data_IF_274047120138
#
_entry.id   IF_274047120138
#
_cell.length_a   1.000
_cell.length_b   1.000
_cell.length_c   1.000
_cell.angle_alpha   90.00
_cell.angle_beta   90.00
_cell.angle_gamma   90.00
#
_symmetry.space_group_name_H-M   'P 1'
#
loop_
_entity.id
_entity.type
_entity.pdbx_description
1 polymer ?
#
# COMPACT_ATOMS: atom_id res chain seq x y z
N UNK A 1 8.73 -1.46 5.61
CA UNK A 1 7.06 -1.52 6.36
C UNK A 1 6.67 -3.16 6.01
N UNK A 2 6.04 -3.03 4.97
CA UNK A 2 5.71 -4.48 4.62
C UNK A 2 6.56 -5.54 4.61
N UNK A 3 7.40 -5.12 3.83
CA UNK A 3 8.66 -6.29 4.41
C UNK A 3 9.03 -6.81 5.41
N UNK A 4 9.29 -5.73 6.26
CA UNK A 4 9.37 -5.81 7.81
C UNK A 4 8.15 -6.63 8.82
N UNK A 5 6.88 -6.58 8.11
CA UNK A 5 6.19 -6.98 8.70
C UNK A 5 5.93 -8.68 8.80
N UNK A 6 6.67 -9.11 7.22
CA UNK A 6 6.77 -10.39 7.12
C UNK A 6 8.38 -10.80 7.81
N UNK A 7 8.52 -9.85 8.54
CA UNK A 7 10.13 -10.73 9.59
C UNK A 7 11.35 -10.44 7.96
N UNK A 8 11.16 -9.67 6.93
CA UNK A 8 12.11 -9.79 6.20
C UNK A 8 12.71 -8.21 6.52
N UNK A 9 14.21 -8.07 6.68
CA UNK A 9 15.23 -6.96 6.66
C UNK A 9 15.52 -6.48 5.26
N UNK A 10 14.98 -5.24 5.29
CA UNK A 10 15.80 -4.90 3.84
C UNK A 10 15.74 -3.54 4.25
N UNK A 11 17.07 -3.08 3.73
CA UNK A 11 17.46 -1.16 3.97
C UNK A 11 16.15 -0.53 2.82
N UNK A 12 15.98 0.73 2.92
CA UNK A 12 15.35 1.14 1.87
C UNK A 12 16.18 1.72 0.69
N UNK A 13 17.35 1.80 0.52
CA UNK A 13 18.31 1.63 -0.75
C UNK A 13 17.75 0.24 -1.37
N UNK A 14 17.86 -0.85 -0.92
CA UNK A 14 17.61 -2.19 -1.06
C UNK A 14 16.75 -2.30 -2.17
N UNK A 15 15.48 -2.23 -1.76
CA UNK A 15 13.91 -1.67 -1.70
C UNK A 15 13.95 -1.07 -3.34
N UNK A 16 14.86 1.00 -3.19
CA UNK A 16 14.46 1.27 -4.56
C UNK A 16 15.24 0.26 -5.65
N UNK A 17 16.76 -0.17 -4.99
CA UNK A 17 17.19 -0.66 -6.49
C UNK A 17 16.26 -1.53 -6.84
N UNK A 18 15.11 -2.71 -6.39
CA UNK A 18 14.94 -3.41 -6.63
C UNK A 18 13.37 -2.58 -7.91
N UNK A 19 13.27 -1.52 -7.03
CA UNK A 19 12.11 -0.48 -7.60
C UNK A 19 12.84 0.02 -9.04
N UNK A 20 14.27 -0.69 -9.29
CA UNK A 20 15.08 -0.03 -10.28
C UNK A 20 15.18 1.81 -9.88
N UNK A 21 15.18 2.63 -8.84
CA UNK A 21 15.89 3.69 -8.62
C UNK A 21 14.88 4.61 -9.56
N UNK A 22 13.70 4.61 -8.70
CA UNK A 22 13.10 6.07 -9.69
C UNK A 22 13.38 7.20 -9.39
N UNK A 23 13.54 8.11 -9.86
CA UNK A 23 13.59 9.53 -9.83
C UNK A 23 12.46 10.26 -9.00
N UNK A 24 10.98 10.06 -9.72
CA UNK A 24 10.36 11.18 -9.35
C UNK A 24 8.90 10.05 -9.31
N UNK A 25 8.76 8.88 -8.58
CA UNK A 25 7.91 8.14 -8.37
C UNK A 25 7.90 6.92 -8.76
N UNK A 26 6.77 5.83 -8.76
CA UNK A 26 6.27 4.72 -9.82
C UNK A 26 5.02 4.55 -9.23
N UNK A 27 4.30 4.14 -10.80
CA UNK A 27 3.12 3.68 -10.59
C UNK A 27 2.60 2.14 -9.58
N UNK A 28 1.99 1.56 -8.72
CA UNK A 28 1.64 0.98 -7.96
C UNK A 28 1.39 -0.27 -9.00
N UNK A 29 0.93 -0.50 -10.72
CA UNK A 29 1.48 -1.44 -11.36
C UNK A 29 3.09 -1.89 -11.61
N UNK A 30 3.55 -0.78 -11.89
CA UNK A 30 5.16 -0.90 -12.00
C UNK A 30 6.01 -1.32 -11.03
N UNK A 31 5.39 -0.78 -9.74
CA UNK A 31 5.90 -1.48 -8.21
C UNK A 31 6.05 -2.57 -8.55
N UNK A 32 4.55 -3.50 -8.45
CA UNK A 32 4.27 -5.09 -8.34
C UNK A 32 4.75 -5.89 -9.61
N UNK A 33 4.82 -5.37 -10.98
CA UNK A 33 5.69 -5.80 -11.85
C UNK A 33 7.48 -6.13 -11.77
N UNK A 34 8.22 -5.05 -10.71
CA UNK A 34 9.94 -4.79 -10.30
C UNK A 34 9.92 -5.99 -9.15
N UNK A 35 8.63 -5.78 -8.55
CA UNK A 35 8.91 -6.56 -6.53
C UNK A 35 8.83 -8.46 -7.35
N UNK A 36 7.95 -8.23 -8.51
CA UNK A 36 7.76 -9.57 -8.57
C UNK A 36 8.84 -10.04 -9.46
N UNK A 37 9.61 -9.34 -10.72
CA UNK A 37 10.77 -9.57 -11.42
C UNK A 37 11.81 -9.85 -10.18
N UNK A 38 11.90 -9.06 -8.89
CA UNK A 38 12.79 -9.61 -7.63
C UNK A 38 12.78 -10.57 -7.02
N UNK A 39 11.56 -11.03 -7.51
CA UNK A 39 10.83 -12.59 -6.36
C UNK A 39 9.83 -12.64 -5.76
N UNK A 40 9.74 -11.15 -5.17
CA UNK A 40 8.83 -10.98 -4.57
C UNK A 40 7.15 -11.46 -4.58
N UNK A 41 6.33 -12.04 -3.48
CA UNK A 41 5.17 -12.35 -4.08
C UNK A 41 4.18 -11.15 -3.78
N UNK A 42 4.01 -10.37 -5.02
CA UNK A 42 3.05 -9.35 -5.08
C UNK A 42 2.31 -9.55 -6.16
N UNK A 43 0.87 -8.70 -6.38
CA UNK A 43 -0.23 -8.42 -7.22
C UNK A 43 -0.64 -6.60 -7.54
N UNK A 44 -0.87 -6.58 -8.63
CA UNK A 44 -1.53 -4.97 -8.62
C UNK A 44 -2.82 -5.80 -8.54
N UNK A 45 -3.83 -4.84 -8.97
CA UNK A 45 -5.13 -4.75 -8.28
C UNK A 45 -5.82 -3.49 -8.72
N UNK A 46 -7.29 -4.21 -9.77
CA UNK A 46 -7.74 -2.72 -10.19
C UNK A 46 -9.34 -2.54 -9.85
N UNK A 47 -9.94 -1.62 -9.36
CA UNK A 47 -11.40 -1.91 -9.05
C UNK A 47 -11.39 -2.56 -7.69
N UNK A 48 -10.85 -2.75 -7.08
CA UNK A 48 -11.03 -3.24 -5.65
C UNK A 48 -12.17 -2.41 -4.62
N UNK A 49 -12.59 -3.11 -3.99
CA UNK A 49 -13.59 -2.24 -2.75
C UNK A 49 -12.66 -2.63 -1.42
N UNK A 50 -13.49 -2.25 -0.41
CA UNK A 50 -12.82 -2.13 1.07
C UNK A 50 -13.30 -3.50 1.38
N UNK A 51 -13.93 -4.40 0.81
CA UNK A 51 -13.98 -5.99 1.34
C UNK A 51 -13.37 -6.42 0.89
N UNK A 52 -12.59 -6.50 -0.54
CA UNK A 52 -11.16 -6.92 -0.95
C UNK A 52 -10.10 -6.47 -0.22
N UNK A 53 -9.98 -5.35 -0.02
CA UNK A 53 -8.94 -4.98 1.31
C UNK A 53 -8.94 -5.83 2.52
N UNK A 54 -10.16 -5.56 3.59
CA UNK A 54 -10.42 -6.81 4.61
C UNK A 54 -10.10 -7.76 4.22
N UNK A 55 -10.71 -8.80 3.27
CA UNK A 55 -10.11 -10.47 2.51
C UNK A 55 -8.81 -10.49 2.93
N UNK A 56 -8.27 -9.76 1.91
CA UNK A 56 -6.43 -9.73 1.83
C UNK A 56 -5.95 -9.69 3.17
N UNK A 57 -6.16 -9.12 3.77
CA UNK A 57 -5.91 -7.99 5.34
C UNK A 57 -5.87 -9.49 6.36
N UNK A 58 -6.60 -10.55 6.55
CA UNK A 58 -7.78 -11.72 6.92
C UNK A 58 -6.88 -13.10 6.20
N UNK A 59 -5.79 -12.88 5.32
CA UNK A 59 -5.18 -13.71 4.45
C UNK A 59 -3.67 -13.31 4.81
N UNK A 60 -3.20 -12.54 6.00
CA UNK A 60 -1.90 -12.18 6.21
C UNK A 60 -1.52 -11.47 4.85
N UNK A 61 -2.35 -10.69 3.65
CA UNK A 61 -1.43 -9.75 2.97
C UNK A 61 -1.78 -8.15 3.26
N UNK A 62 -0.91 -7.85 2.79
CA UNK A 62 -0.50 -6.02 3.14
C UNK A 62 -0.74 -5.33 2.17
N UNK A 63 -2.15 -4.50 1.59
CA UNK A 63 -2.59 -3.85 0.64
C UNK A 63 -1.53 -2.27 0.66
N UNK A 64 -0.71 -2.42 -0.34
CA UNK A 64 -0.40 -1.06 -0.49
C UNK A 64 -1.47 -0.36 -1.65
N UNK A 65 -1.78 1.18 -1.34
CA UNK A 65 -3.34 1.95 -2.17
C UNK A 65 -2.60 3.03 -2.51
N UNK A 66 -2.97 3.70 -3.42
CA UNK A 66 -2.91 5.27 -3.95
C UNK A 66 -3.69 5.97 -2.92
N UNK A 67 -3.22 7.08 -2.76
CA UNK A 67 -4.82 8.37 -2.20
C UNK A 67 -3.93 9.34 -2.68
N UNK A 68 -5.13 10.34 -2.97
CA UNK A 68 -5.43 11.47 -3.51
C UNK A 68 -5.23 12.58 -1.88
N UNK A 69 -4.16 13.25 -1.80
CA UNK A 69 -3.78 13.42 -0.21
C UNK A 69 -4.38 14.67 0.26
N UNK A 70 -5.05 15.79 -0.80
CA UNK A 70 -6.15 16.67 -0.67
C UNK A 70 -7.18 16.40 0.14
N UNK A 71 -7.38 15.31 0.04
CA UNK A 71 -8.99 14.57 1.05
C UNK A 71 -8.43 14.73 2.79
N UNK A 72 -7.16 15.25 2.78
CA UNK A 72 -6.64 15.24 4.51
C UNK A 72 -5.89 16.21 4.80
N UNK A 73 -6.64 17.48 3.83
CA UNK A 73 -5.31 18.76 4.33
C UNK A 73 -4.33 19.12 3.95
N UNK A 74 -3.46 18.01 2.95
CA UNK A 74 -2.48 18.32 2.27
C UNK A 74 -2.39 18.84 0.52
N UNK A 75 -1.41 19.69 0.01
CA UNK A 75 -1.09 19.42 -1.27
C UNK A 75 -1.97 18.88 -2.17
N UNK A 76 -2.37 18.69 -3.34
CA UNK A 76 -3.06 17.82 -4.45
C UNK A 76 -1.53 16.99 -4.65
N UNK A 77 -1.56 15.29 -4.42
CA UNK A 77 -0.65 14.96 -4.74
C UNK A 77 -1.07 13.33 -4.59
N UNK A 78 -0.90 12.48 -5.66
CA UNK A 78 -0.94 10.98 -4.95
C UNK A 78 0.00 10.21 -4.06
N UNK A 79 -0.65 9.81 -3.08
CA UNK A 79 0.39 8.71 -2.54
C UNK A 79 0.33 7.64 -1.82
N UNK A 80 1.33 6.71 -1.59
CA UNK A 80 1.00 5.31 -1.50
C UNK A 80 1.05 5.21 -0.20
N UNK A 81 0.06 4.75 0.65
CA UNK A 81 -0.13 4.30 1.99
C UNK A 81 -0.26 2.81 2.05
N UNK A 82 0.25 1.79 3.12
CA UNK A 82 -0.22 0.96 3.65
C UNK A 82 -1.52 0.45 4.60
N UNK A 83 -2.69 -0.33 3.85
CA UNK A 83 -3.29 -0.31 4.95
C UNK A 83 -2.85 -1.33 5.90
N UNK A 84 -3.90 -1.21 7.27
CA UNK A 84 -3.11 -2.29 8.36
C UNK A 84 -4.64 -3.02 9.00
N UNK A 85 -5.41 -2.23 8.84
CA UNK A 85 -7.04 -2.61 9.50
C UNK A 85 -8.18 -1.50 8.72
N UNK A 86 -8.87 -2.41 8.36
CA UNK A 86 -10.55 -1.80 8.18
C UNK A 86 -11.42 -2.12 8.83
N UNK A 87 -12.12 -1.84 10.35
CA UNK A 87 -12.93 -1.43 11.16
C UNK A 87 -13.84 -0.60 11.17
N UNK A 88 -15.20 -1.12 11.21
CA UNK A 88 -16.72 -0.70 11.44
C UNK A 88 -16.33 0.74 9.96
N UNK A 89 -16.46 1.96 10.50
CA UNK A 89 -16.27 2.89 9.67
C UNK A 89 -15.08 3.96 9.24
N UNK A 90 -14.15 2.93 9.83
CA UNK A 90 -12.64 3.29 9.68
C UNK A 90 -12.25 2.49 8.92
N UNK A 91 -10.70 3.08 8.83
CA UNK A 91 -9.23 2.42 7.90
C UNK A 91 -8.11 3.31 8.76
N UNK A 92 -7.57 1.92 9.20
CA UNK A 92 -5.80 2.02 9.48
C UNK A 92 -5.00 1.62 8.77
N UNK A 93 -4.25 3.05 8.64
CA UNK A 93 -2.98 3.01 7.22
C UNK A 93 -1.82 3.43 8.32
N UNK A 94 -0.78 2.79 8.19
CA UNK A 94 0.88 3.28 7.81
C UNK A 94 0.81 4.38 6.56
N UNK A 95 1.43 6.00 6.73
CA UNK A 95 1.79 6.68 6.59
C UNK A 95 3.15 6.69 6.00
N UNK A 96 3.92 6.70 5.32
CA UNK A 96 5.38 7.06 5.42
C UNK A 96 6.23 8.34 5.43
N UNK A 97 5.13 9.02 5.51
CA UNK A 97 5.72 10.63 5.57
C UNK A 97 5.02 11.11 6.71
N UNK A 98 4.16 10.56 8.23
CA UNK A 98 3.96 10.69 8.85
C UNK A 98 4.61 9.99 10.04
N UNK A 99 5.32 8.86 9.84
CA UNK A 99 6.02 7.95 10.73
C UNK A 99 5.81 6.80 10.72
N UNK A 100 6.24 5.51 11.50
CA UNK A 100 6.21 4.32 11.72
C UNK A 100 4.30 4.17 12.85
N UNK A 101 3.89 5.12 13.28
CA UNK A 101 2.32 5.19 13.51
C UNK A 101 1.22 4.94 12.84
N UNK A 102 0.32 4.22 13.29
CA UNK A 102 -1.19 3.70 12.00
C UNK A 102 -1.87 5.14 12.39
N UNK A 103 -2.26 5.30 11.54
CA UNK A 103 -3.13 6.58 11.13
C UNK A 103 -4.56 6.39 11.20
N UNK A 104 -5.61 6.58 11.59
CA UNK A 104 -7.06 6.34 11.05
C UNK A 104 -7.91 7.42 10.14
N UNK A 105 -8.47 6.97 9.81
CA UNK A 105 -8.99 7.88 8.33
C UNK A 105 -10.64 7.18 8.70
N UNK A 106 -11.97 8.18 8.45
CA UNK A 106 -12.63 7.40 7.74
C UNK A 106 -13.26 6.86 7.17
N UNK A 107 -13.56 5.99 7.20
CA UNK A 107 -14.07 4.57 5.18
C UNK A 107 -14.10 5.70 4.39
N UNK A 108 -15.65 6.67 4.64
CA UNK A 108 -15.59 7.75 3.45
C UNK A 108 -14.91 8.86 3.07
N UNK A 109 -14.00 9.33 3.56
CA UNK A 109 -12.90 9.96 3.27
C UNK A 109 -11.99 9.30 2.70
N UNK A 110 -11.38 8.17 2.90
CA UNK A 110 -10.59 7.16 2.36
C UNK A 110 -10.96 6.28 0.90
N UNK A 111 -12.23 6.11 1.05
CA UNK A 111 -12.66 5.64 -0.47
C UNK A 111 -12.49 6.79 -1.39
N UNK A 112 -13.21 7.90 -0.61
CA UNK A 112 -13.25 8.89 -2.37
C UNK A 112 -11.48 9.32 -2.71
N UNK A 113 -10.88 9.28 -1.38
CA UNK A 113 -9.25 9.39 -1.58
C UNK A 113 -8.70 8.59 -2.41
N UNK A 114 -8.96 7.25 -2.29
CA UNK A 114 -8.45 6.35 -2.93
C UNK A 114 -9.08 5.83 -4.39
N UNK A 115 -10.12 6.29 -4.38
CA UNK A 115 -10.75 6.01 -5.53
C UNK A 115 -11.06 7.74 -6.86
N UNK A 116 -10.29 8.65 -6.12
CA UNK A 116 -9.77 9.71 -6.89
C UNK A 116 -8.27 9.79 -7.44
N UNK A 117 -7.20 8.47 -6.60
CA UNK A 117 -6.31 8.43 -7.20
C UNK A 117 -6.27 6.79 -8.28
N UNK A 118 -7.51 6.30 -8.52
CA UNK A 118 -7.38 5.26 -9.35
C UNK A 118 -7.80 3.77 -9.04
N UNK A 119 -8.32 4.14 -7.38
CA UNK A 119 -8.67 2.87 -7.00
C UNK A 119 -7.76 2.02 -6.98
N UNK A 120 -6.22 1.52 -7.44
CA UNK A 120 -5.56 0.54 -7.73
C UNK A 120 -4.95 -0.20 -6.21
N UNK A 121 -4.65 -1.17 -5.92
CA UNK A 121 -4.06 -1.83 -4.97
C UNK A 121 -2.70 -2.78 -5.25
N UNK A 122 -1.64 -2.33 -4.61
CA UNK A 122 -0.53 -3.40 -4.85
C UNK A 122 -0.49 -4.02 -3.70
N UNK A 123 -0.73 -5.24 -4.11
CA UNK A 123 -1.20 -6.23 -2.81
C UNK A 123 0.22 -6.94 -2.17
N UNK A 124 0.90 -7.26 -1.22
CA UNK A 124 2.18 -7.80 -1.02
C UNK A 124 1.70 -9.12 -0.24
N UNK A 125 2.36 -10.71 -0.69
CA UNK A 125 1.53 -11.89 0.12
C UNK A 125 2.71 -12.29 1.08
N UNK A 126 2.64 -12.57 2.13
CA UNK A 126 3.66 -13.84 2.43
C UNK A 126 4.01 -14.56 1.87
N UNK A 127 5.59 -14.60 2.02
CA UNK A 127 6.38 -15.65 1.21
C UNK A 127 5.76 -16.98 2.51
N UNK A 128 5.43 -18.06 1.90
CA UNK A 128 4.74 -19.21 2.09
C UNK A 128 5.95 -19.69 3.12
N UNK A 129 5.84 -19.97 4.32
CA UNK A 129 6.71 -20.93 5.19
C UNK A 129 7.16 -21.72 4.27
N UNK A 130 8.57 -21.93 4.02
CA UNK A 130 9.41 -22.83 3.53
C UNK A 130 9.66 -23.85 4.35
#
# INVERSE_FOLDING_TARGET
MVFTSFGQSYAESDIRRMLGNPRFGLTLKEAANRLQAAGAVSQWHTAWGLDDIRDSLRNHAYPVVGIERRFFGYPSATHAVVITDVQGREVEMLDPLLGPESHIAQVATFATAWRSAGQEALVMLSPLPS
#
